data_IF_806477234879
#
_entry.id   IF_806477234879
#
_cell.length_a   1.000
_cell.length_b   1.000
_cell.length_c   1.000
_cell.angle_alpha   90.00
_cell.angle_beta   90.00
_cell.angle_gamma   90.00
#
_symmetry.space_group_name_H-M   'P 1'
#
loop_
_entity.id
_entity.type
_entity.pdbx_description
1 polymer ?
#
# COMPACT_ATOMS: atom_id res chain seq x y z
N UNK A 1 -55.63 -38.43 -14.79
CA UNK A 1 -56.26 -37.54 -15.69
C UNK A 1 -55.96 -36.66 -16.36
N UNK A 2 -55.13 -36.26 -17.04
CA UNK A 2 -53.85 -37.10 -17.93
C UNK A 2 -53.07 -35.64 -18.44
N UNK A 3 -51.54 -36.58 -18.67
CA UNK A 3 -50.48 -35.30 -18.59
C UNK A 3 -50.60 -34.67 -20.13
N UNK A 4 -48.99 -33.58 -20.15
CA UNK A 4 -48.50 -33.44 -21.22
C UNK A 4 -48.63 -32.44 -22.69
N UNK A 5 -47.62 -31.56 -23.32
CA UNK A 5 -47.92 -31.48 -24.31
C UNK A 5 -47.52 -29.84 -24.89
N UNK A 6 -45.82 -29.49 -24.14
CA UNK A 6 -45.21 -29.14 -25.02
C UNK A 6 -45.18 -27.90 -26.31
N UNK A 7 -44.94 -26.65 -26.41
CA UNK A 7 -43.99 -26.59 -27.88
C UNK A 7 -43.40 -25.25 -27.39
N UNK A 8 -42.04 -25.45 -28.10
CA UNK A 8 -40.81 -24.50 -28.16
C UNK A 8 -41.18 -24.20 -30.07
N UNK A 9 -40.21 -22.85 -29.68
CA UNK A 9 -39.40 -22.22 -31.15
C UNK A 9 -39.41 -20.71 -31.34
N UNK A 10 -38.43 -20.54 -30.93
CA UNK A 10 -36.82 -20.04 -31.75
C UNK A 10 -37.20 -18.74 -32.52
N UNK A 11 -35.94 -18.09 -31.92
CA UNK A 11 -35.21 -16.94 -32.09
C UNK A 11 -36.14 -15.82 -33.90
N UNK A 12 -35.34 -14.91 -33.17
CA UNK A 12 -34.88 -14.27 -34.85
C UNK A 12 -33.90 -13.59 -33.59
N UNK A 13 -32.79 -13.03 -34.04
CA UNK A 13 -31.82 -11.55 -33.54
C UNK A 13 -32.07 -10.90 -34.57
N UNK A 14 -31.36 -9.20 -34.17
CA UNK A 14 -30.70 -8.32 -34.79
C UNK A 14 -30.03 -7.36 -33.66
N UNK A 15 -28.95 -7.94 -34.23
CA UNK A 15 -27.52 -7.03 -33.98
C UNK A 15 -27.52 -5.69 -34.36
N UNK A 16 -27.58 -4.75 -33.20
CA UNK A 16 -27.40 -3.25 -33.31
C UNK A 16 -25.77 -2.83 -32.30
N UNK A 17 -24.35 -3.50 -33.07
CA UNK A 17 -23.76 -2.56 -32.55
C UNK A 17 -22.72 -1.60 -33.29
N UNK A 18 -23.33 -0.28 -33.19
CA UNK A 18 -21.80 0.75 -33.62
C UNK A 18 -22.50 2.13 -32.86
N UNK A 19 -21.48 2.37 -32.20
CA UNK A 19 -21.38 3.97 -32.24
C UNK A 19 -20.70 4.21 -31.18
N UNK A 20 -19.53 3.91 -30.13
CA UNK A 20 -18.83 4.32 -29.24
C UNK A 20 -17.66 5.32 -30.07
N UNK A 21 -18.05 6.20 -30.64
CA UNK A 21 -16.93 6.98 -30.66
C UNK A 21 -15.25 7.56 -29.88
N UNK A 22 -14.77 6.62 -30.41
CA UNK A 22 -13.27 6.57 -29.79
C UNK A 22 -12.34 7.70 -30.26
N UNK A 23 -12.60 9.25 -29.79
CA UNK A 23 -11.82 10.12 -29.50
C UNK A 23 -11.72 10.62 -28.19
N UNK A 24 -10.51 9.55 -27.67
CA UNK A 24 -9.47 10.45 -26.33
C UNK A 24 -9.89 10.53 -25.47
N UNK A 25 -10.43 9.82 -24.51
CA UNK A 25 -10.40 9.29 -23.15
C UNK A 25 -9.61 8.37 -22.81
N UNK A 26 -8.44 9.29 -22.65
CA UNK A 26 -7.39 8.79 -21.92
C UNK A 26 -7.67 8.38 -20.42
N UNK A 27 -8.23 7.06 -20.05
CA UNK A 27 -8.42 7.27 -18.46
C UNK A 27 -7.50 7.90 -17.41
N UNK A 28 -8.50 9.00 -17.03
CA UNK A 28 -7.83 9.75 -15.91
C UNK A 28 -7.06 8.95 -14.80
N UNK A 29 -5.89 9.32 -14.99
CA UNK A 29 -4.78 8.36 -14.03
C UNK A 29 -5.75 8.51 -12.42
N UNK A 30 -6.53 7.61 -11.44
CA UNK A 30 -7.12 7.65 -10.83
C UNK A 30 -6.37 7.41 -9.50
N UNK A 31 -6.08 8.98 -9.19
CA UNK A 31 -5.47 8.82 -8.06
C UNK A 31 -5.80 7.50 -7.04
N UNK A 32 -4.89 6.79 -6.13
CA UNK A 32 -5.14 5.82 -5.21
C UNK A 32 -6.10 6.58 -4.26
N UNK A 33 -7.42 5.84 -3.24
CA UNK A 33 -7.50 6.49 -2.90
C UNK A 33 -6.88 5.36 -1.29
N UNK A 34 -7.28 6.00 -0.23
CA UNK A 34 -6.92 5.28 0.94
C UNK A 34 -8.04 3.89 1.03
N UNK A 35 -9.40 4.13 0.55
CA UNK A 35 -9.71 2.66 0.31
C UNK A 35 -8.97 2.04 -0.78
N UNK A 36 -7.98 2.18 -2.02
CA UNK A 36 -7.68 1.08 -2.93
C UNK A 36 -6.66 0.48 -2.40
N UNK A 37 -6.12 1.28 -1.39
CA UNK A 37 -4.81 1.09 -0.12
C UNK A 37 -4.73 -0.29 0.56
N UNK A 38 -6.25 0.00 1.42
CA UNK A 38 -7.07 -1.09 2.30
C UNK A 38 -7.40 -2.43 1.56
N UNK A 39 -8.15 -2.60 0.25
CA UNK A 39 -8.34 -3.72 -0.42
C UNK A 39 -7.24 -4.19 -0.77
N UNK A 40 -5.77 -4.14 -0.92
CA UNK A 40 -4.53 -4.35 -0.99
C UNK A 40 -4.29 -5.09 0.39
N UNK A 41 -4.84 -5.20 1.38
CA UNK A 41 -4.80 -5.77 2.85
C UNK A 41 -3.28 -5.60 2.91
N UNK A 42 -2.48 -4.09 3.14
CA UNK A 42 -1.40 -4.08 3.42
C UNK A 42 -1.15 -4.68 4.58
N UNK A 43 0.35 -5.17 5.02
CA UNK A 43 0.82 -5.90 6.12
C UNK A 43 1.07 -5.23 7.22
N UNK A 44 0.86 -5.19 8.34
CA UNK A 44 1.31 -4.89 9.62
C UNK A 44 2.28 -5.33 10.17
N UNK A 45 3.19 -4.12 10.94
CA UNK A 45 4.46 -4.13 11.96
C UNK A 45 4.31 -3.63 12.69
N UNK A 46 4.53 -4.90 14.00
CA UNK A 46 4.91 -4.59 15.66
C UNK A 46 6.17 -4.01 16.20
N UNK A 47 7.06 -3.89 15.12
CA UNK A 47 8.76 -3.52 15.32
C UNK A 47 9.43 -4.41 16.56
N UNK A 48 8.84 -5.64 16.66
CA UNK A 48 9.45 -6.56 17.56
C UNK A 48 10.16 -7.73 16.74
N UNK A 49 10.38 -8.11 15.41
CA UNK A 49 10.31 -8.93 14.53
C UNK A 49 11.72 -9.03 14.01
N UNK A 50 12.44 -7.85 13.90
CA UNK A 50 13.59 -7.83 13.49
C UNK A 50 14.30 -7.60 11.99
N UNK A 51 15.23 -6.71 11.94
CA UNK A 51 15.70 -6.16 10.54
C UNK A 51 14.96 -7.08 8.78
N UNK A 52 15.22 -8.52 9.13
CA UNK A 52 14.61 -9.45 7.99
C UNK A 52 12.98 -9.01 7.69
N UNK A 53 12.35 -8.61 9.00
CA UNK A 53 11.18 -8.49 8.88
C UNK A 53 10.53 -6.89 8.67
N UNK A 54 11.23 -6.42 9.10
CA UNK A 54 11.71 -4.44 8.51
C UNK A 54 11.17 -4.83 7.41
N UNK A 55 12.40 -4.74 6.67
CA UNK A 55 12.90 -5.50 5.00
C UNK A 55 11.94 -5.69 4.01
N UNK A 56 11.41 -6.71 4.51
CA UNK A 56 9.96 -7.62 4.14
C UNK A 56 8.55 -6.33 4.40
N UNK A 57 8.63 -5.96 5.21
CA UNK A 57 7.07 -5.10 5.20
C UNK A 57 7.59 -3.75 4.26
N UNK A 58 8.71 -3.04 4.34
CA UNK A 58 9.27 -2.57 3.02
C UNK A 58 8.90 -2.48 1.71
N UNK A 59 9.28 -3.54 1.24
CA UNK A 59 8.92 -4.40 -0.01
C UNK A 59 7.38 -5.05 -0.12
N UNK A 60 6.61 -5.22 0.49
CA UNK A 60 5.03 -5.65 0.30
C UNK A 60 4.55 -3.87 0.06
N UNK A 61 5.44 -3.02 1.18
CA UNK A 61 4.50 -1.49 0.96
C UNK A 61 4.61 -1.41 0.04
N UNK A 62 5.87 -1.57 -0.80
CA UNK A 62 6.21 -0.90 -1.87
C UNK A 62 5.40 -1.62 -3.24
N UNK A 63 5.05 -2.30 -3.37
CA UNK A 63 4.18 -3.35 -4.36
C UNK A 63 2.86 -2.98 -3.66
N UNK A 64 2.50 -2.95 -2.92
CA UNK A 64 1.08 -2.12 -2.70
C UNK A 64 0.80 -1.05 -3.31
N UNK A 65 2.28 0.02 -2.99
CA UNK A 65 1.56 1.70 -3.45
C UNK A 65 1.69 1.51 -5.51
N UNK A 66 2.20 0.47 -5.85
CA UNK A 66 2.28 0.37 -6.76
C UNK A 66 0.95 -0.16 -7.71
N UNK A 67 0.53 -1.21 -6.69
CA UNK A 67 -0.99 -1.87 -7.57
C UNK A 67 -1.86 -0.67 -7.11
N UNK A 68 -1.67 -0.25 -6.09
CA UNK A 68 -2.89 0.79 -6.36
C UNK A 68 -2.78 1.81 -6.36
N UNK A 69 -1.52 2.47 -6.92
CA UNK A 69 -1.41 3.78 -7.67
C UNK A 69 -1.08 4.75 -6.60
N UNK A 70 -0.68 4.49 -5.32
CA UNK A 70 -0.36 5.14 -4.51
C UNK A 70 0.15 6.45 -4.69
N UNK A 71 0.19 7.62 -4.67
CA UNK A 71 0.99 8.66 -5.29
C UNK A 71 2.57 9.28 -4.42
N UNK A 72 3.02 9.44 -4.06
CA UNK A 72 3.94 9.63 -2.78
C UNK A 72 3.84 10.39 -1.59
N UNK A 73 3.03 11.87 -1.91
CA UNK A 73 2.17 12.55 -1.36
C UNK A 73 1.06 11.95 0.12
N UNK A 74 0.89 10.36 -0.33
CA UNK A 74 0.38 10.16 0.58
C UNK A 74 1.00 8.27 1.06
N UNK A 75 2.19 8.20 1.08
CA UNK A 75 2.71 6.97 1.10
C UNK A 75 3.17 6.42 2.49
N UNK A 76 3.84 7.37 3.18
CA UNK A 76 3.75 7.66 4.57
C UNK A 76 2.45 7.79 5.21
N UNK A 77 1.76 8.33 4.99
CA UNK A 77 0.34 8.48 5.86
C UNK A 77 0.00 7.17 5.54
N UNK A 78 -0.26 6.74 4.46
CA UNK A 78 -0.82 5.21 4.48
C UNK A 78 -0.22 4.12 5.27
N UNK A 79 1.06 3.87 5.25
CA UNK A 79 1.87 2.93 5.64
C UNK A 79 1.79 2.86 6.87
N UNK A 80 1.89 4.07 7.44
CA UNK A 80 2.16 4.12 9.18
C UNK A 80 0.70 3.93 10.05
N UNK A 81 -0.26 3.73 9.40
CA UNK A 81 -1.78 2.87 9.34
C UNK A 81 -1.05 1.67 9.96
N UNK A 82 -0.25 1.07 9.33
CA UNK A 82 -0.76 -0.18 9.50
C UNK A 82 0.97 -0.82 11.02
N UNK A 83 1.05 0.49 10.89
CA UNK A 83 2.58 0.34 12.35
C UNK A 83 1.72 -0.43 13.74
N UNK A 84 2.18 -1.00 13.98
CA UNK A 84 1.45 -1.30 15.54
C UNK A 84 2.61 -1.52 16.80
N UNK A 85 2.19 -1.82 18.18
CA UNK A 85 3.02 -1.60 19.10
C UNK A 85 4.19 -0.47 19.32
N UNK A 86 5.52 -1.52 19.70
CA UNK A 86 6.84 -0.39 19.37
C UNK A 86 7.12 0.05 18.29
N UNK A 87 6.78 -0.18 17.07
CA UNK A 87 6.71 0.43 15.65
C UNK A 87 6.00 1.93 15.70
N UNK A 88 4.64 1.47 16.09
CA UNK A 88 4.06 2.99 16.02
C UNK A 88 3.88 3.89 17.63
N UNK A 89 4.71 3.52 18.70
CA UNK A 89 5.19 3.94 19.79
C UNK A 89 6.65 4.55 18.97
N UNK A 90 7.68 4.59 18.44
CA UNK A 90 8.41 4.81 17.70
C UNK A 90 8.20 6.01 16.57
N UNK A 91 7.36 6.22 15.67
CA UNK A 91 6.50 6.83 14.75
C UNK A 91 5.83 7.74 15.17
N UNK A 92 5.32 7.69 16.58
CA UNK A 92 4.59 8.87 17.49
C UNK A 92 5.43 9.94 18.00
N UNK A 93 6.61 9.22 18.77
CA UNK A 93 7.57 9.97 19.34
C UNK A 93 8.14 10.71 17.77
N UNK A 94 8.38 10.42 16.62
CA UNK A 94 9.33 10.88 15.48
C UNK A 94 8.48 12.31 15.26
N UNK A 95 7.09 12.30 15.32
CA UNK A 95 5.69 12.54 14.93
C UNK A 95 5.79 14.08 15.98
N UNK A 96 6.16 13.69 17.12
CA UNK A 96 6.30 14.56 18.49
C UNK A 96 7.56 16.00 18.14
N UNK A 97 8.51 15.28 17.84
CA UNK A 97 9.56 16.07 17.81
C UNK A 97 9.68 16.46 16.30
N UNK A 98 8.92 16.25 15.49
CA UNK A 98 9.28 16.80 14.15
C UNK A 98 7.96 17.76 13.35
N UNK A 99 6.82 17.58 14.45
CA UNK A 99 5.87 17.97 14.20
C UNK A 99 5.15 17.09 13.19
N UNK A 100 3.57 17.23 13.30
CA UNK A 100 2.85 16.53 12.34
C UNK A 100 2.79 16.66 10.72
N UNK A 101 3.06 18.03 10.21
CA UNK A 101 3.32 18.68 8.88
C UNK A 101 4.30 18.31 8.45
N UNK A 102 5.17 18.38 8.97
CA UNK A 102 6.52 18.03 8.82
C UNK A 102 6.84 16.22 8.56
N UNK A 103 6.15 15.85 9.29
CA UNK A 103 6.16 14.05 9.54
C UNK A 103 5.56 13.57 8.39
N UNK A 104 3.84 14.27 8.13
CA UNK A 104 3.22 13.32 7.21
C UNK A 104 4.23 13.65 5.41
N UNK A 105 4.95 15.33 5.76
CA UNK A 105 5.43 15.36 4.24
C UNK A 105 6.71 14.30 3.51
N UNK A 106 7.35 14.33 4.68
CA UNK A 106 8.41 13.35 4.85
C UNK A 106 8.12 12.53 3.75
N UNK A 107 9.12 12.47 2.96
CA UNK A 107 9.63 11.11 1.69
C UNK A 107 9.35 9.57 2.35
N UNK A 108 9.11 8.96 1.63
CA UNK A 108 8.92 7.06 1.78
C UNK A 108 10.43 6.79 2.60
N UNK A 109 11.45 7.22 1.92
CA UNK A 109 12.69 7.16 1.79
C UNK A 109 13.13 7.56 3.56
N UNK A 110 12.78 8.62 3.94
CA UNK A 110 12.63 9.31 4.81
C UNK A 110 12.38 8.54 6.63
N UNK A 111 10.84 7.79 6.13
CA UNK A 111 10.36 6.18 6.75
C UNK A 111 11.14 5.34 7.05
N UNK A 112 11.72 4.74 5.51
CA UNK A 112 12.88 3.93 5.57
C UNK A 112 13.69 3.97 6.33
N UNK A 113 14.88 5.29 6.58
CA UNK A 113 15.65 5.66 7.77
C UNK A 113 15.41 5.78 8.84
N UNK A 114 14.47 5.99 9.25
CA UNK A 114 13.99 5.98 10.94
C UNK A 114 13.55 5.06 11.13
N UNK A 115 13.24 3.97 10.66
CA UNK A 115 12.56 2.43 10.54
C UNK A 115 13.83 1.91 11.22
N UNK A 116 15.00 1.99 10.20
CA UNK A 116 16.30 1.48 9.97
C UNK A 116 17.35 1.57 11.20
N UNK A 117 17.07 3.04 11.44
CA UNK A 117 18.28 3.74 12.56
C UNK A 117 17.44 2.80 14.12
N UNK A 118 16.68 2.73 13.99
CA UNK A 118 16.17 1.71 15.52
C UNK A 118 16.63 0.24 15.16
N UNK A 119 16.80 -0.47 13.92
CA UNK A 119 16.70 -1.90 14.22
C UNK A 119 18.27 -2.30 13.77
N UNK A 120 19.01 -1.41 13.50
CA UNK A 120 20.69 -1.19 13.12
C UNK A 120 21.54 -0.12 13.67
N UNK A 121 21.85 -0.80 15.33
CA UNK A 121 21.66 0.22 16.06
C UNK A 121 23.79 0.48 15.46
N UNK A 122 24.04 1.74 15.21
CA UNK A 122 25.24 2.78 15.27
C UNK A 122 26.20 1.73 15.86
N UNK A 123 26.21 1.29 17.13
CA UNK A 123 26.42 1.27 18.33
C UNK A 123 27.29 -0.62 17.93
N UNK A 124 26.50 -1.74 16.82
CA UNK A 124 27.08 -2.67 16.37
C UNK A 124 28.29 -2.53 15.51
N UNK A 125 28.33 -1.47 14.37
CA UNK A 125 29.36 -1.11 13.85
C UNK A 125 30.35 -0.38 14.38
N UNK A 126 30.51 0.16 15.50
CA UNK A 126 31.63 0.97 16.21
C UNK A 126 32.15 -0.17 16.80
N UNK A 127 31.29 -1.43 17.13
CA UNK A 127 31.92 -2.39 17.67
C UNK A 127 33.10 -3.19 16.90
N UNK A 128 32.50 -3.82 16.28
CA UNK A 128 34.01 -4.01 14.76
C UNK A 128 34.75 -3.45 14.70
N UNK A 129 34.58 -2.08 14.73
CA UNK A 129 36.13 -0.60 14.11
C UNK A 129 36.53 -0.87 15.24
N UNK A 130 36.54 -1.63 16.46
CA UNK A 130 37.72 -1.11 18.02
C UNK A 130 38.28 -2.48 18.39
N UNK A 131 37.72 -3.56 17.60
CA UNK A 131 38.34 -4.71 17.41
C UNK A 131 39.46 -4.87 16.12
N UNK A 132 39.32 -4.46 15.56
CA UNK A 132 40.65 -4.14 14.67
C UNK A 132 41.83 -3.24 14.91
#
# INVERSE_FOLDING_TARGET
NGGNGGNGNRENGENGNHGMNYVGFMPMVRECTFQDFLKCKPHTFSGTEGIVRLTRWFEKMETVFNISNCPPKCQVKYATCTLQDSALTRWNSHKRTIGVDAAYAMKWAGLIELMTEVYCPRNEIQKMENEL
#
